data_IF_197615722233
#
_entry.id   IF_197615722233
#
_cell.length_a   1.000
_cell.length_b   1.000
_cell.length_c   1.000
_cell.angle_alpha   90.00
_cell.angle_beta   90.00
_cell.angle_gamma   90.00
#
_symmetry.space_group_name_H-M   'P 1'
#
loop_
_entity.id
_entity.type
_entity.pdbx_description
1 polymer ?
#
# COMPACT_ATOMS: atom_id res chain seq x y z
N UNK A 1 32.10 -17.43 5.10
CA UNK A 1 31.71 -16.56 3.70
C UNK A 1 30.28 -16.72 3.07
N UNK A 2 29.29 -17.11 3.33
CA UNK A 2 28.16 -17.53 2.26
C UNK A 2 27.24 -15.96 3.42
N UNK A 3 27.01 -16.20 4.33
CA UNK A 3 25.93 -15.08 5.11
C UNK A 3 26.73 -13.64 4.99
N UNK A 4 27.72 -13.04 4.53
CA UNK A 4 28.59 -11.92 3.80
C UNK A 4 28.49 -11.97 2.96
N UNK A 5 28.29 -12.78 1.65
CA UNK A 5 27.00 -12.10 0.58
C UNK A 5 26.23 -11.90 0.38
N UNK A 6 25.28 -12.86 1.12
CA UNK A 6 23.95 -12.57 1.16
C UNK A 6 23.76 -11.16 2.17
N UNK A 7 24.64 -10.63 2.81
CA UNK A 7 23.93 -9.75 3.79
C UNK A 7 24.60 -8.61 2.17
N UNK A 8 25.74 -8.55 1.98
CA UNK A 8 26.27 -7.59 0.34
C UNK A 8 25.40 -7.76 -0.56
N UNK A 9 24.58 -8.53 -0.60
CA UNK A 9 23.15 -8.67 -1.90
C UNK A 9 22.26 -8.30 -1.54
N UNK A 10 22.10 -8.06 -0.21
CA UNK A 10 20.70 -7.47 0.61
C UNK A 10 20.79 -6.05 0.50
N UNK A 11 22.11 -5.18 0.80
CA UNK A 11 22.73 -3.85 0.49
C UNK A 11 22.48 -3.28 -0.10
N UNK A 12 22.93 -3.85 -1.54
CA UNK A 12 22.69 -3.66 -3.11
C UNK A 12 21.79 -3.64 -3.49
N UNK A 13 20.36 -4.74 -3.15
CA UNK A 13 19.68 -4.26 -3.26
C UNK A 13 18.26 -3.29 -2.87
N UNK A 14 18.62 -3.16 -1.63
CA UNK A 14 18.34 -1.70 -0.99
C UNK A 14 18.76 -0.55 -1.78
N UNK A 15 19.99 -0.43 -1.89
CA UNK A 15 20.40 0.92 -2.80
C UNK A 15 19.70 0.94 -4.32
N UNK A 16 19.27 -0.28 -4.70
CA UNK A 16 18.41 0.06 -6.15
C UNK A 16 17.36 0.50 -6.12
N UNK A 17 16.51 0.53 -4.83
CA UNK A 17 15.03 1.13 -4.48
C UNK A 17 15.12 2.65 -4.36
N UNK A 18 16.88 3.18 -4.07
CA UNK A 18 16.94 4.28 -3.62
C UNK A 18 17.84 5.35 -4.61
N UNK A 19 18.18 4.80 -6.20
CA UNK A 19 18.14 5.22 -7.14
C UNK A 19 17.30 5.73 -8.44
N UNK A 20 16.36 6.68 -8.50
CA UNK A 20 15.54 7.58 -8.73
C UNK A 20 16.22 7.46 -10.49
N UNK A 21 15.11 6.43 -10.85
CA UNK A 21 15.29 7.08 -12.58
C UNK A 21 14.07 8.31 -12.43
N UNK A 22 14.21 8.83 -12.97
CA UNK A 22 13.28 10.14 -12.93
C UNK A 22 12.69 9.16 -14.81
N UNK A 23 11.77 8.92 -14.98
CA UNK A 23 10.66 8.10 -16.04
C UNK A 23 10.04 9.54 -15.84
N UNK A 24 10.63 10.88 -16.62
CA UNK A 24 9.74 11.53 -17.40
C UNK A 24 8.58 11.57 -17.80
N UNK A 25 7.25 11.46 -17.49
CA UNK A 25 6.30 11.31 -17.71
C UNK A 25 6.21 12.33 -19.21
N UNK A 26 5.81 11.41 -20.43
CA UNK A 26 6.02 12.22 -21.48
C UNK A 26 4.71 12.01 -21.32
N UNK A 27 3.58 13.43 -21.51
CA UNK A 27 2.51 13.73 -21.34
C UNK A 27 2.62 13.62 -22.82
N UNK A 28 2.09 12.91 -23.35
CA UNK A 28 1.48 12.57 -25.07
C UNK A 28 -0.01 13.13 -24.88
N UNK A 29 -0.06 14.50 -25.22
CA UNK A 29 -1.18 15.10 -25.56
C UNK A 29 -2.04 14.34 -26.78
N UNK A 30 -3.00 14.05 -26.60
CA UNK A 30 -3.99 13.69 -28.06
C UNK A 30 -3.94 14.54 -29.01
N UNK A 31 -3.62 14.33 -30.19
CA UNK A 31 -3.20 15.37 -31.45
C UNK A 31 -5.13 15.55 -31.51
N UNK A 32 -5.25 16.88 -31.70
CA UNK A 32 -6.78 17.16 -31.95
C UNK A 32 -7.15 16.53 -33.33
N UNK A 33 -8.43 15.75 -33.15
CA UNK A 33 -9.12 15.65 -34.55
C UNK A 33 -8.90 16.29 -35.73
N UNK A 34 -8.35 16.62 -36.89
CA UNK A 34 -8.77 17.22 -37.68
C UNK A 34 -9.84 16.87 -38.78
N UNK A 35 -11.20 17.64 -38.70
CA UNK A 35 -12.02 17.67 -39.62
C UNK A 35 -11.45 17.47 -41.06
N UNK A 36 -11.19 16.72 -41.50
CA UNK A 36 -11.18 16.69 -43.98
C UNK A 36 -12.30 16.71 -43.93
N UNK A 37 -12.09 18.13 -44.92
CA UNK A 37 -13.10 18.35 -46.14
C UNK A 37 -13.56 17.51 -46.06
N UNK A 38 -15.08 17.85 -46.48
CA UNK A 38 -16.19 17.22 -47.61
C UNK A 38 -15.23 16.36 -49.11
N UNK A 39 -15.52 15.43 -49.45
CA UNK A 39 -15.55 14.88 -50.45
C UNK A 39 -17.20 14.67 -51.41
N UNK A 40 -17.45 15.60 -52.05
CA UNK A 40 -17.94 15.76 -53.37
C UNK A 40 -17.48 14.85 -54.44
N UNK A 41 -18.15 13.61 -54.29
CA UNK A 41 -18.67 12.71 -56.20
C UNK A 41 -19.25 11.82 -56.24
N UNK A 42 -20.39 12.04 -56.49
CA UNK A 42 -21.87 11.57 -56.77
C UNK A 42 -21.20 10.07 -57.47
N UNK A 43 -22.16 8.97 -56.88
CA UNK A 43 -22.39 8.05 -57.63
C UNK A 43 -24.06 7.62 -56.83
N UNK A 44 -24.73 7.72 -58.05
CA UNK A 44 -25.97 6.98 -57.81
C UNK A 44 -26.03 5.48 -57.20
N UNK A 45 -26.24 5.12 -56.53
CA UNK A 45 -26.24 4.05 -56.04
C UNK A 45 -28.09 3.51 -55.87
N UNK A 46 -28.64 2.91 -56.39
CA UNK A 46 -30.15 2.55 -56.25
C UNK A 46 -30.56 2.67 -54.61
N UNK A 47 -31.64 3.01 -54.83
CA UNK A 47 -32.67 3.19 -53.69
C UNK A 47 -33.16 1.72 -53.01
N UNK A 48 -32.23 1.02 -52.47
CA UNK A 48 -32.19 0.32 -51.08
C UNK A 48 -32.97 1.35 -50.43
N UNK A 49 -33.84 0.83 -49.60
CA UNK A 49 -33.79 1.94 -48.52
C UNK A 49 -33.16 0.98 -47.72
N UNK A 50 -32.21 1.45 -46.71
CA UNK A 50 -31.87 1.06 -45.55
C UNK A 50 -32.48 1.27 -44.37
N UNK A 51 -33.23 0.13 -44.15
CA UNK A 51 -34.48 0.10 -42.92
C UNK A 51 -33.54 0.40 -41.82
N UNK A 52 -33.19 1.70 -41.16
CA UNK A 52 -33.30 2.11 -40.48
C UNK A 52 -33.29 1.90 -38.96
N UNK A 53 -34.84 1.67 -39.21
CA UNK A 53 -35.69 0.70 -38.11
C UNK A 53 -34.73 -0.06 -37.18
N UNK A 54 -33.38 -0.68 -37.88
CA UNK A 54 -32.73 -1.86 -37.10
C UNK A 54 -31.70 -1.32 -36.01
N UNK A 55 -31.17 0.02 -36.29
CA UNK A 55 -30.11 0.71 -35.47
C UNK A 55 -30.81 0.94 -33.74
N UNK A 56 -31.97 1.03 -33.73
CA UNK A 56 -32.29 1.30 -32.19
C UNK A 56 -31.62 0.03 -31.17
N UNK A 57 -31.46 -1.10 -31.37
CA UNK A 57 -31.02 -1.97 -30.64
C UNK A 57 -29.11 -1.57 -30.84
N UNK A 58 -28.85 -1.27 -31.95
CA UNK A 58 -27.77 -1.09 -31.79
C UNK A 58 -27.34 0.30 -31.14
N UNK A 59 -27.98 1.16 -30.94
CA UNK A 59 -27.83 2.67 -30.05
C UNK A 59 -28.22 2.30 -28.37
N UNK A 60 -29.27 1.53 -28.34
CA UNK A 60 -29.46 1.14 -26.83
C UNK A 60 -28.48 0.64 -26.59
N UNK A 61 -27.70 -0.80 -26.88
CA UNK A 61 -26.23 -1.78 -26.35
C UNK A 61 -25.33 -0.30 -26.01
N UNK A 62 -25.10 0.22 -27.14
CA UNK A 62 -24.24 1.08 -26.63
C UNK A 62 -23.76 2.62 -25.97
N UNK A 63 -25.36 3.09 -25.91
CA UNK A 63 -26.02 3.88 -24.27
C UNK A 63 -25.83 2.94 -22.91
N UNK A 64 -25.93 1.73 -22.67
CA UNK A 64 -25.89 1.11 -21.88
C UNK A 64 -24.50 0.66 -21.84
N UNK A 65 -23.59 0.59 -22.82
CA UNK A 65 -21.67 0.46 -22.61
C UNK A 65 -21.27 2.07 -22.28
N UNK A 66 -21.69 2.70 -22.77
CA UNK A 66 -21.29 4.65 -22.32
C UNK A 66 -21.70 4.61 -20.74
N UNK A 67 -22.80 3.91 -20.59
CA UNK A 67 -23.24 4.11 -19.07
C UNK A 67 -22.17 3.50 -18.08
N UNK A 68 -22.42 2.01 -18.69
CA UNK A 68 -21.36 1.59 -17.33
C UNK A 68 -20.02 2.03 -17.58
N UNK A 69 -19.49 2.30 -18.75
CA UNK A 69 -18.11 3.25 -18.69
C UNK A 69 -18.05 4.38 -17.85
N UNK A 70 -19.35 5.35 -17.94
CA UNK A 70 -19.31 6.39 -16.87
C UNK A 70 -19.48 5.94 -15.60
N UNK A 71 -19.86 4.89 -15.02
CA UNK A 71 -20.09 4.62 -14.18
C UNK A 71 -18.40 3.90 -12.97
N UNK A 72 -18.02 3.21 -14.04
CA UNK A 72 -16.66 2.30 -14.28
C UNK A 72 -15.78 3.86 -13.58
N UNK A 73 -15.64 5.11 -14.79
CA UNK A 73 -15.12 6.40 -14.30
C UNK A 73 -15.43 6.93 -13.22
N UNK A 74 -15.85 7.19 -12.74
CA UNK A 74 -16.88 7.94 -11.30
C UNK A 74 -15.95 6.88 -10.17
N UNK A 75 -15.56 5.76 -10.24
CA UNK A 75 -15.58 4.85 -9.13
C UNK A 75 -14.26 5.02 -9.53
N UNK A 76 -13.48 4.94 -10.27
CA UNK A 76 -12.06 5.05 -10.52
C UNK A 76 -11.64 6.45 -9.65
N UNK A 77 -12.05 7.53 -10.23
CA UNK A 77 -12.18 8.70 -10.02
C UNK A 77 -12.04 9.04 -7.87
N UNK A 78 -13.52 8.26 -8.00
CA UNK A 78 -13.16 8.40 -6.22
C UNK A 78 -12.58 7.14 -5.57
N UNK A 79 -11.96 6.37 -6.09
CA UNK A 79 -10.81 5.98 -5.49
C UNK A 79 -9.29 6.44 -5.23
N UNK A 80 -9.40 7.14 -6.55
CA UNK A 80 -8.44 8.45 -6.90
C UNK A 80 -8.45 9.33 -5.32
N UNK A 81 -9.47 10.02 -5.32
CA UNK A 81 -9.76 10.85 -3.94
C UNK A 81 -9.20 9.74 -2.81
N UNK A 82 -9.82 9.16 -2.31
CA UNK A 82 -9.63 8.24 -1.39
C UNK A 82 -7.99 7.92 -1.28
N UNK A 83 -7.36 7.53 -2.04
CA UNK A 83 -5.71 7.57 -2.28
C UNK A 83 -5.26 8.65 -1.55
N UNK A 84 -5.29 9.86 -2.60
CA UNK A 84 -4.84 10.86 -1.93
C UNK A 84 -5.31 11.38 -0.72
N UNK A 85 -6.57 11.22 0.11
CA UNK A 85 -6.80 11.20 1.51
C UNK A 85 -6.16 10.34 2.61
N UNK A 86 -5.85 9.40 1.86
CA UNK A 86 -4.93 7.83 2.39
C UNK A 86 -3.14 8.90 2.70
N UNK A 87 -2.45 9.27 1.63
CA UNK A 87 -1.24 9.49 1.30
C UNK A 87 -1.24 11.15 2.27
N UNK A 88 -2.25 11.68 2.46
CA UNK A 88 -2.14 13.31 3.06
C UNK A 88 -2.38 13.03 4.64
N UNK A 89 -3.32 11.53 5.41
CA UNK A 89 -2.87 11.43 6.74
C UNK A 89 -1.32 10.55 6.84
N UNK A 90 -0.90 10.12 6.08
CA UNK A 90 0.54 9.40 6.14
C UNK A 90 1.55 10.72 6.59
N UNK A 91 1.20 11.70 5.18
CA UNK A 91 1.81 13.01 5.84
C UNK A 91 1.56 14.12 6.71
N UNK A 92 0.56 13.68 7.62
CA UNK A 92 0.25 14.56 8.56
C UNK A 92 1.19 14.11 9.87
N UNK A 93 1.08 13.06 9.64
CA UNK A 93 2.25 11.90 10.95
C UNK A 93 3.47 12.20 10.77
N UNK A 94 3.57 12.20 9.51
CA UNK A 94 5.54 12.64 9.02
C UNK A 94 5.76 14.51 9.30
N UNK A 95 5.03 15.41 9.23
CA UNK A 95 5.10 16.72 9.26
C UNK A 95 5.02 16.94 10.42
N UNK A 96 3.96 16.29 11.24
CA UNK A 96 3.63 16.60 13.08
C UNK A 96 5.00 16.54 13.82
N UNK A 97 5.62 17.44 14.62
CA UNK A 97 6.75 17.21 15.13
C UNK A 97 6.07 16.25 16.82
N UNK A 98 4.95 16.84 17.49
CA UNK A 98 5.14 15.66 18.46
C UNK A 98 4.68 14.03 17.97
N UNK A 99 4.23 13.92 17.00
CA UNK A 99 4.17 12.36 16.08
C UNK A 99 5.15 11.92 16.10
N UNK A 100 6.58 13.13 15.12
CA UNK A 100 7.73 12.55 15.05
C UNK A 100 8.73 12.00 16.35
N UNK A 101 8.45 12.84 17.67
CA UNK A 101 8.92 13.02 18.54
C UNK A 101 8.60 11.15 19.21
N UNK A 102 7.54 11.01 19.16
CA UNK A 102 6.86 9.80 20.06
C UNK A 102 7.32 8.82 19.08
N UNK A 103 7.52 8.87 17.24
CA UNK A 103 7.95 7.58 16.64
C UNK A 103 9.67 8.18 16.93
N UNK A 104 10.68 8.77 17.26
CA UNK A 104 12.02 8.44 17.49
C UNK A 104 12.09 7.88 18.54
N UNK A 105 11.63 7.84 19.56
CA UNK A 105 11.45 7.41 21.06
C UNK A 105 11.12 6.07 21.12
N UNK A 106 10.09 5.89 19.77
CA UNK A 106 9.47 4.37 19.99
C UNK A 106 10.56 3.14 19.43
N UNK A 107 10.95 4.04 18.29
CA UNK A 107 12.18 2.95 17.64
C UNK A 107 13.20 2.98 18.07
N UNK A 108 13.96 3.75 19.18
CA UNK A 108 15.30 4.12 19.89
C UNK A 108 14.92 2.57 20.91
N UNK A 109 13.48 2.83 21.56
CA UNK A 109 12.89 1.76 22.55
C UNK A 109 12.63 0.01 21.82
N UNK A 110 12.34 0.16 20.62
CA UNK A 110 12.09 -1.23 20.12
C UNK A 110 14.07 -1.92 19.90
N UNK A 111 14.28 -0.86 19.48
CA UNK A 111 15.89 -1.56 19.15
C UNK A 111 16.83 -1.81 20.61
N UNK A 112 16.73 -1.44 21.88
CA UNK A 112 17.34 -1.30 22.57
C UNK A 112 16.52 -3.04 23.19
N UNK A 113 15.29 -2.70 23.09
CA UNK A 113 14.62 -4.23 23.56
C UNK A 113 14.64 -5.61 22.75
N UNK A 114 15.22 -5.37 21.06
CA UNK A 114 15.55 -6.22 20.16
C UNK A 114 17.09 -6.78 20.63
N UNK A 115 17.55 -6.02 20.78
CA UNK A 115 18.81 -6.23 21.38
C UNK A 115 19.31 -6.72 22.35
N UNK A 116 18.73 -6.58 23.34
CA UNK A 116 18.18 -7.26 25.01
C UNK A 116 17.81 -8.54 24.12
N UNK A 117 17.02 -8.84 23.60
CA UNK A 117 16.64 -9.92 23.42
C UNK A 117 17.15 -11.07 22.79
N UNK A 118 18.02 -10.70 21.68
CA UNK A 118 19.10 -11.45 21.05
C UNK A 118 20.02 -11.50 22.31
N UNK A 119 20.72 -11.06 22.95
CA UNK A 119 21.43 -11.16 23.94
C UNK A 119 21.08 -12.45 24.83
N UNK A 120 19.87 -12.15 25.23
CA UNK A 120 19.12 -12.94 26.33
C UNK A 120 19.04 -14.79 25.71
N UNK A 121 19.02 -14.65 24.46
CA UNK A 121 18.46 -15.79 23.80
C UNK A 121 20.43 -16.23 23.52
N UNK A 122 21.00 -15.47 23.20
CA UNK A 122 22.51 -16.11 23.26
C UNK A 122 23.16 -16.65 24.12
N UNK A 123 22.52 -16.39 25.42
CA UNK A 123 22.94 -16.78 27.13
C UNK A 123 22.34 -17.80 26.99
N UNK A 124 21.52 -17.82 26.75
CA UNK A 124 19.96 -19.41 27.01
C UNK A 124 20.60 -19.79 25.66
N UNK A 125 21.76 -20.06 25.42
CA UNK A 125 22.06 -21.34 24.00
C UNK A 125 21.05 -21.27 22.89
N UNK A 126 20.33 -20.35 22.71
CA UNK A 126 18.95 -19.86 21.76
C UNK A 126 17.77 -20.45 22.14
N UNK A 127 17.55 -20.80 23.54
CA UNK A 127 15.98 -20.81 24.26
C UNK A 127 15.65 -19.79 24.35
N UNK A 128 14.18 -19.66 24.62
CA UNK A 128 13.52 -18.57 25.39
C UNK A 128 13.60 -18.06 27.18
N UNK A 129 13.68 -19.33 27.73
CA UNK A 129 14.00 -19.80 29.37
C UNK A 129 12.75 -19.20 29.99
N UNK A 130 12.38 -18.38 30.64
CA UNK A 130 11.40 -17.93 31.52
C UNK A 130 10.36 -17.12 31.01
N UNK A 131 9.35 -16.99 30.56
CA UNK A 131 8.84 -16.30 29.77
C UNK A 131 8.27 -14.46 30.73
N UNK A 132 8.59 -14.71 32.16
CA UNK A 132 9.05 -13.32 33.15
C UNK A 132 9.71 -12.51 32.43
N UNK A 133 10.81 -13.31 31.92
CA UNK A 133 12.21 -13.03 31.54
C UNK A 133 12.27 -12.00 30.18
N UNK A 134 11.85 -13.38 29.38
CA UNK A 134 12.09 -12.74 27.66
C UNK A 134 10.98 -11.50 27.58
N UNK A 135 9.76 -11.41 28.44
CA UNK A 135 8.72 -10.74 28.27
C UNK A 135 9.00 -9.13 28.34
N UNK A 136 9.87 -8.52 29.10
CA UNK A 136 10.53 -7.83 29.53
C UNK A 136 11.03 -7.16 27.80
N UNK A 137 11.73 -7.71 27.40
CA UNK A 137 11.79 -7.12 25.94
C UNK A 137 11.10 -7.60 24.53
N UNK A 138 9.48 -7.85 25.07
CA UNK A 138 8.85 -7.63 23.82
C UNK A 138 8.30 -6.53 24.30
N UNK A 139 7.87 -5.67 23.08
CA UNK A 139 6.99 -4.75 22.87
C UNK A 139 5.61 -4.87 22.31
N UNK A 140 4.85 -5.91 22.00
CA UNK A 140 3.71 -5.65 21.60
C UNK A 140 3.11 -6.59 22.56
N UNK A 141 1.67 -6.56 22.62
CA UNK A 141 1.20 -6.90 23.47
C UNK A 141 0.35 -8.45 23.50
N UNK A 142 0.07 -8.48 22.00
CA UNK A 142 -0.72 -9.38 21.65
C UNK A 142 0.71 -11.19 21.02
N UNK A 143 1.68 -10.53 21.97
CA UNK A 143 2.78 -12.02 21.48
C UNK A 143 2.17 -13.43 21.99
N UNK A 144 2.26 -14.34 20.85
CA UNK A 144 2.22 -16.15 21.40
C UNK A 144 3.29 -16.11 22.50
N UNK A 145 2.58 -16.84 24.02
CA UNK A 145 3.67 -17.00 24.52
C UNK A 145 4.41 -18.50 24.15
N UNK A 146 5.87 -18.87 24.27
CA UNK A 146 6.48 -19.69 23.85
C UNK A 146 7.33 -20.75 24.75
N UNK A 147 7.00 -21.86 24.50
CA UNK A 147 7.78 -22.65 24.99
C UNK A 147 9.00 -22.26 25.51
N UNK A 148 9.36 -22.84 26.86
CA UNK A 148 10.65 -23.05 27.33
C UNK A 148 11.64 -23.76 26.52
N UNK A 149 11.54 -24.96 25.89
CA UNK A 149 11.72 -25.91 25.15
C UNK A 149 11.91 -25.91 23.59
N UNK A 150 11.11 -24.87 22.81
CA UNK A 150 11.34 -25.28 22.05
C UNK A 150 12.34 -24.19 21.48
N UNK A 151 13.55 -24.67 20.32
CA UNK A 151 14.65 -24.03 19.71
C UNK A 151 14.50 -23.19 18.92
N UNK A 152 13.45 -23.07 18.17
CA UNK A 152 12.94 -22.18 17.15
C UNK A 152 12.45 -20.92 18.08
N UNK A 153 11.66 -20.81 19.20
CA UNK A 153 10.73 -20.05 19.60
C UNK A 153 11.78 -18.80 19.86
N UNK A 154 12.74 -18.76 19.99
CA UNK A 154 13.82 -17.75 20.24
C UNK A 154 13.81 -16.78 18.77
N UNK A 155 14.18 -17.68 17.57
CA UNK A 155 14.02 -17.46 16.47
C UNK A 155 12.74 -16.16 15.93
N UNK A 156 11.67 -16.95 16.23
CA UNK A 156 10.34 -16.95 15.72
C UNK A 156 9.86 -15.73 16.07
N UNK A 157 10.27 -15.34 17.55
CA UNK A 157 9.94 -14.22 18.66
C UNK A 157 10.78 -12.90 17.79
N UNK A 158 12.18 -13.04 17.46
CA UNK A 158 12.80 -12.16 16.95
C UNK A 158 12.45 -11.56 16.01
N UNK A 159 11.83 -12.33 15.02
CA UNK A 159 11.35 -12.25 13.53
C UNK A 159 10.68 -11.80 13.86
N UNK A 160 8.90 -11.60 14.79
CA UNK A 160 7.86 -11.26 14.84
C UNK A 160 8.10 -10.13 15.43
N UNK A 161 8.98 -9.63 15.90
CA UNK A 161 9.28 -8.39 16.77
C UNK A 161 9.90 -7.55 15.44
N UNK A 162 11.31 -8.10 14.24
CA UNK A 162 11.88 -7.51 13.13
C UNK A 162 11.02 -6.69 12.06
N UNK A 163 9.97 -7.51 12.20
CA UNK A 163 9.08 -7.65 11.24
C UNK A 163 7.83 -6.30 11.45
N UNK A 164 7.63 -6.16 12.92
CA UNK A 164 6.73 -4.86 13.94
C UNK A 164 7.22 -4.08 13.28
N UNK A 165 8.77 -4.17 13.93
CA UNK A 165 9.91 -2.94 13.67
C UNK A 165 9.82 -2.02 12.23
N UNK A 166 10.30 -2.94 11.05
CA UNK A 166 10.05 -3.01 10.02
C UNK A 166 8.61 -2.11 9.39
N UNK A 167 7.18 -2.38 9.84
CA UNK A 167 6.23 -2.01 9.39
C UNK A 167 6.01 -0.50 10.50
N UNK A 168 6.36 -0.51 11.29
CA UNK A 168 6.68 1.22 12.07
C UNK A 168 7.51 1.96 11.45
N UNK A 169 9.27 1.62 10.79
CA UNK A 169 10.09 2.45 10.04
C UNK A 169 9.16 3.05 9.02
N UNK A 170 8.31 1.93 8.41
CA UNK A 170 7.91 2.43 6.98
C UNK A 170 6.52 2.84 7.21
N UNK A 171 6.31 3.52 8.47
CA UNK A 171 4.54 4.69 8.75
C UNK A 171 4.04 3.72 8.57
N UNK A 172 3.83 2.10 8.49
CA UNK A 172 2.67 1.33 8.66
C UNK A 172 1.76 2.05 9.16
N UNK A 173 0.74 2.89 9.39
CA UNK A 173 -0.29 3.54 10.24
C UNK A 173 -1.25 2.30 10.83
N UNK A 174 -0.90 1.19 10.58
CA UNK A 174 -1.70 0.06 11.42
C UNK A 174 -0.80 0.01 12.78
N UNK A 175 0.28 0.26 12.57
CA UNK A 175 1.51 -0.18 13.76
C UNK A 175 1.99 1.41 14.07
N UNK A 176 1.60 2.33 13.17
CA UNK A 176 1.67 3.70 14.35
C UNK A 176 1.49 4.35 15.10
N UNK A 177 2.09 4.88 16.51
CA UNK A 177 1.73 5.59 17.80
C UNK A 177 1.33 7.41 17.17
N UNK A 178 0.34 7.55 17.07
CA UNK A 178 0.47 8.95 16.79
C UNK A 178 0.47 10.08 18.30
N UNK A 179 0.38 11.15 18.08
CA UNK A 179 -0.13 11.81 19.04
C UNK A 179 -1.38 12.21 19.62
N UNK A 180 -1.88 12.71 20.62
CA UNK A 180 -3.61 13.22 21.42
C UNK A 180 -4.04 13.68 19.96
N UNK A 181 -3.51 14.42 19.46
CA UNK A 181 -3.93 15.37 18.08
C UNK A 181 -4.27 14.70 17.12
N UNK A 182 -3.65 13.49 16.60
CA UNK A 182 -4.77 12.72 15.85
C UNK A 182 -4.63 11.17 15.74
N UNK A 183 -5.13 10.95 16.94
CA UNK A 183 -5.74 9.79 17.31
C UNK A 183 -6.19 9.25 16.35
N UNK A 184 -7.55 10.10 15.79
CA UNK A 184 -8.58 9.93 14.86
C UNK A 184 -8.44 10.05 13.77
N UNK A 185 -7.04 9.78 13.69
CA UNK A 185 -6.81 9.84 11.92
C UNK A 185 -5.94 8.41 11.91
N UNK A 186 -5.82 7.60 12.89
CA UNK A 186 -6.06 6.11 12.46
C UNK A 186 -7.55 5.53 12.23
N UNK A 187 -8.04 5.73 12.86
CA UNK A 187 -9.54 5.24 12.53
C UNK A 187 -10.02 5.66 10.90
N UNK A 188 -10.10 7.18 10.42
CA UNK A 188 -10.52 7.99 9.41
C UNK A 188 -9.08 7.05 8.08
N UNK A 189 -8.19 6.59 8.55
CA UNK A 189 -7.03 5.60 7.70
C UNK A 189 -8.03 4.27 7.54
N UNK A 190 -8.19 3.74 8.40
CA UNK A 190 -8.65 2.14 8.28
C UNK A 190 -9.99 2.01 7.55
N UNK A 191 -10.71 3.30 7.86
CA UNK A 191 -12.20 3.25 7.18
C UNK A 191 -11.63 3.36 5.37
N UNK A 192 -11.01 4.74 5.24
CA UNK A 192 -10.35 5.04 3.89
C UNK A 192 -9.85 3.59 3.05
N UNK A 193 -9.01 2.95 4.01
CA UNK A 193 -8.84 1.51 3.47
C UNK A 193 -9.82 0.95 2.91
N UNK A 194 -10.90 0.64 4.09
CA UNK A 194 -11.45 -0.39 3.76
C UNK A 194 -12.26 0.16 2.05
N UNK A 195 -12.67 1.01 2.39
CA UNK A 195 -13.61 1.78 0.98
C UNK A 195 -12.54 1.95 0.19
N UNK A 196 -11.06 1.29 -0.06
CA UNK A 196 -10.49 1.17 -1.03
C UNK A 196 -11.03 -0.10 -1.98
N UNK A 197 -10.77 -1.09 -0.67
CA UNK A 197 -10.83 -2.47 -1.28
C UNK A 197 -12.27 -2.90 -1.63
N UNK A 198 -13.22 -1.73 -1.47
CA UNK A 198 -14.73 -2.33 -1.99
C UNK A 198 -14.41 -1.29 -3.46
N UNK A 199 -13.92 -0.80 -3.19
CA UNK A 199 -13.88 0.54 -4.57
C UNK A 199 -13.28 -0.56 -5.91
N UNK A 200 -12.38 -1.14 -5.11
CA UNK A 200 -11.41 -2.43 -6.18
C UNK A 200 -12.27 -3.32 -6.40
N UNK A 201 -13.52 -4.29 -5.61
CA UNK A 201 -14.30 -5.21 -6.32
C UNK A 201 -15.39 -4.62 -6.94
N UNK A 202 -15.55 -3.18 -7.06
CA UNK A 202 -16.46 -2.54 -8.01
C UNK A 202 -16.12 -2.34 -9.32
N UNK A 203 -14.30 -2.26 -9.25
CA UNK A 203 -13.23 -2.24 -10.46
C UNK A 203 -13.41 -3.21 -11.47
N UNK A 204 -13.05 -4.30 -10.44
CA UNK A 204 -12.39 -5.59 -11.00
C UNK A 204 -14.04 -6.32 -11.50
N UNK A 205 -15.13 -5.94 -11.53
CA UNK A 205 -16.14 -6.51 -12.11
C UNK A 205 -16.75 -5.69 -13.45
#
# INVERSE_FOLDING_TARGET
MKLIQQLKNFFNKIKSFFKKKNSAIVYNKPKAIENKKKLNSSNQIDNSSINISNNQEYIDKRAVLDSQNEFKLKVILNKTQVLEQLIQIKNTFKECEDCQNIYRLKIDDMKIKISQLKRYIDHNYGFLGNEKEYREYVFLDNIKSYSQTDDKAGLDLINELENYFNKYLNYDVNYFAPCDKHKNLIDEYKILSIKVDDLDKIISK
#
